data_IF_314688987148
#
_entry.id   IF_314688987148
#
_cell.length_a   1.000
_cell.length_b   1.000
_cell.length_c   1.000
_cell.angle_alpha   90.00
_cell.angle_beta   90.00
_cell.angle_gamma   90.00
#
_symmetry.space_group_name_H-M   'P 1'
#
loop_
_entity.id
_entity.type
_entity.pdbx_description
1 polymer ?
#
# COMPACT_ATOMS: atom_id res chain seq x y z
N UNK A 1 -21.48 38.94 -3.75
CA UNK A 1 -20.83 39.53 -2.68
C UNK A 1 -19.57 40.60 -2.89
N UNK A 2 -19.20 41.44 -2.48
CA UNK A 2 -18.27 42.05 -2.65
C UNK A 2 -17.23 42.31 -1.86
N UNK A 3 -16.05 41.41 -2.00
CA UNK A 3 -14.87 42.18 -0.76
C UNK A 3 -13.53 40.73 -1.29
N UNK A 4 -12.59 41.39 -1.25
CA UNK A 4 -11.02 41.07 -1.62
C UNK A 4 -10.35 41.52 -2.37
N UNK A 5 -10.70 42.42 -2.76
CA UNK A 5 -9.63 43.54 -3.41
C UNK A 5 -8.52 43.90 -2.39
N UNK A 6 -7.69 43.06 -1.63
CA UNK A 6 -7.27 43.27 -0.96
C UNK A 6 -6.31 44.69 -1.41
N UNK A 7 -6.31 45.60 -0.53
CA UNK A 7 -5.25 47.15 -0.48
C UNK A 7 -3.78 46.85 -0.32
N UNK A 8 -3.03 46.18 -1.22
CA UNK A 8 -1.48 45.63 -1.52
C UNK A 8 -1.09 45.73 -3.34
N UNK A 9 -0.40 46.85 -3.40
CA UNK A 9 0.57 46.96 -4.78
C UNK A 9 -0.27 47.01 -5.69
N UNK A 10 -1.42 47.28 -5.69
CA UNK A 10 -2.31 47.81 -7.27
C UNK A 10 -1.08 48.71 -8.31
N UNK A 11 -0.46 49.63 -7.92
CA UNK A 11 0.55 50.58 -8.37
C UNK A 11 1.63 49.86 -8.97
N UNK A 12 1.99 48.85 -8.54
CA UNK A 12 3.36 47.91 -8.40
C UNK A 12 3.26 47.06 -9.69
N UNK A 13 1.95 46.29 -9.49
CA UNK A 13 1.21 45.46 -10.62
C UNK A 13 1.11 46.52 -11.63
N UNK A 14 0.40 47.58 -11.88
CA UNK A 14 0.30 48.38 -12.68
C UNK A 14 1.51 48.73 -13.62
N UNK A 15 2.59 49.23 -12.56
CA UNK A 15 3.99 49.48 -13.49
C UNK A 15 4.83 48.56 -14.25
N UNK A 16 4.75 47.43 -13.28
CA UNK A 16 5.65 46.01 -14.37
C UNK A 16 4.92 45.25 -14.90
N UNK A 17 3.10 45.63 -15.37
CA UNK A 17 2.68 45.46 -16.50
C UNK A 17 2.84 46.27 -17.65
N UNK A 18 3.18 47.60 -17.44
CA UNK A 18 3.19 48.53 -18.42
C UNK A 18 4.76 48.56 -18.83
N UNK A 19 5.68 48.40 -17.87
CA UNK A 19 7.29 47.92 -18.33
C UNK A 19 7.36 46.69 -19.38
N UNK A 20 6.60 45.81 -19.31
CA UNK A 20 6.24 44.24 -19.42
C UNK A 20 5.59 44.44 -21.23
N UNK A 21 4.78 45.53 -21.60
CA UNK A 21 4.00 46.25 -22.92
C UNK A 21 4.95 46.89 -23.82
N UNK A 22 5.54 46.51 -24.67
CA UNK A 22 5.72 47.18 -25.89
C UNK A 22 4.88 47.31 -26.65
N UNK A 23 5.00 48.21 -27.73
CA UNK A 23 3.62 48.22 -28.66
C UNK A 23 4.76 47.10 -29.94
N UNK A 24 3.88 45.91 -29.97
CA UNK A 24 4.21 45.14 -30.82
C UNK A 24 4.05 43.66 -30.20
N UNK A 25 3.89 43.93 -28.85
CA UNK A 25 3.62 42.39 -27.92
C UNK A 25 2.40 41.34 -28.61
N UNK A 26 2.32 40.40 -29.01
CA UNK A 26 1.53 39.43 -29.17
C UNK A 26 0.42 39.39 -27.68
N UNK A 27 -0.98 38.90 -28.26
CA UNK A 27 -1.74 38.66 -27.14
C UNK A 27 -1.50 37.79 -26.64
N UNK A 28 -0.40 36.36 -27.08
CA UNK A 28 0.07 35.46 -26.40
C UNK A 28 0.62 35.64 -25.33
N UNK A 29 1.69 36.81 -25.27
CA UNK A 29 2.81 37.20 -24.49
C UNK A 29 2.14 38.02 -23.26
N UNK A 30 0.88 38.75 -23.96
CA UNK A 30 0.17 39.67 -22.53
C UNK A 30 -0.36 38.64 -22.18
N UNK A 31 -1.24 37.93 -22.40
CA UNK A 31 -2.06 36.62 -21.92
C UNK A 31 -0.85 36.24 -20.64
N UNK A 32 -0.09 36.02 -21.08
CA UNK A 32 1.39 34.61 -20.19
C UNK A 32 1.68 35.66 -19.38
N UNK A 33 2.16 37.16 -19.47
CA UNK A 33 2.17 37.65 -18.42
C UNK A 33 1.05 37.88 -17.16
N UNK A 34 -0.28 38.34 -17.68
CA UNK A 34 -1.03 38.41 -16.76
C UNK A 34 -1.09 37.11 -16.26
N UNK A 35 -0.67 35.81 -16.10
CA UNK A 35 -1.34 34.74 -15.41
C UNK A 35 -0.13 34.40 -14.65
N UNK A 36 0.93 35.01 -15.02
CA UNK A 36 2.10 35.26 -14.32
C UNK A 36 2.28 35.40 -12.86
N UNK A 37 1.38 37.02 -12.83
CA UNK A 37 1.49 38.09 -12.17
C UNK A 37 0.05 37.42 -11.26
N UNK A 38 -0.71 36.99 -12.07
CA UNK A 38 -2.00 36.71 -10.82
C UNK A 38 -1.76 35.32 -10.16
N UNK A 39 -1.10 34.52 -10.99
CA UNK A 39 -0.70 33.34 -9.76
C UNK A 39 0.59 33.38 -8.80
N UNK A 40 1.68 34.48 -9.50
CA UNK A 40 2.74 35.45 -8.21
C UNK A 40 1.39 35.64 -6.95
N UNK A 41 0.59 36.24 -6.94
CA UNK A 41 -0.49 37.43 -6.22
C UNK A 41 -0.86 35.61 -5.07
N UNK A 42 -1.83 35.12 -5.79
CA UNK A 42 -2.63 34.30 -5.34
C UNK A 42 -1.84 33.12 -4.69
N UNK A 43 -0.61 32.82 -4.88
CA UNK A 43 0.20 31.44 -4.24
C UNK A 43 1.38 32.22 -3.52
N UNK A 44 1.28 33.31 -3.19
CA UNK A 44 2.10 33.84 -2.65
C UNK A 44 3.41 33.53 -2.96
N UNK A 45 3.88 33.62 -4.13
CA UNK A 45 5.49 33.61 -4.84
C UNK A 45 6.06 34.53 -5.82
N UNK A 46 7.71 34.57 -6.02
CA UNK A 46 7.72 35.36 -6.86
C UNK A 46 7.59 35.28 -8.84
N UNK A 47 7.13 36.37 -8.88
CA UNK A 47 6.98 36.42 -10.17
C UNK A 47 8.10 35.44 -11.42
N UNK A 48 9.30 34.78 -11.07
CA UNK A 48 10.18 33.89 -11.43
C UNK A 48 9.35 32.53 -11.26
N UNK A 49 9.31 32.07 -9.86
CA UNK A 49 8.40 30.84 -9.88
C UNK A 49 7.44 30.60 -10.54
N UNK A 50 6.58 31.76 -10.59
CA UNK A 50 5.12 31.79 -11.71
C UNK A 50 5.85 31.08 -12.82
N UNK A 51 6.62 32.19 -13.46
CA UNK A 51 6.89 31.81 -14.79
C UNK A 51 7.22 30.50 -15.17
N UNK A 52 7.96 29.93 -14.32
CA UNK A 52 8.35 28.78 -14.32
C UNK A 52 7.39 27.51 -13.88
N UNK A 53 6.59 27.87 -13.31
CA UNK A 53 5.28 27.40 -13.33
C UNK A 53 4.84 27.19 -14.47
N UNK A 54 4.43 28.39 -15.07
CA UNK A 54 3.52 28.52 -16.82
C UNK A 54 4.67 27.96 -17.88
N UNK A 55 6.23 27.70 -17.92
CA UNK A 55 7.31 26.86 -18.91
C UNK A 55 6.56 25.72 -18.55
N UNK A 56 7.20 25.24 -17.15
CA UNK A 56 6.70 23.62 -16.77
C UNK A 56 5.45 22.98 -17.61
N UNK A 57 4.52 23.79 -17.53
CA UNK A 57 2.93 23.80 -17.72
C UNK A 57 2.70 23.98 -18.70
N UNK A 58 2.90 24.49 -20.01
CA UNK A 58 2.38 25.19 -21.05
C UNK A 58 0.51 25.15 -21.08
N UNK A 59 -0.41 24.65 -21.02
CA UNK A 59 -1.52 24.74 -21.16
C UNK A 59 -2.18 25.93 -19.89
N UNK A 60 -1.60 26.17 -18.63
CA UNK A 60 -2.12 27.26 -17.79
C UNK A 60 -1.65 28.72 -18.96
N UNK A 61 -0.57 29.11 -19.69
CA UNK A 61 -0.06 30.27 -20.43
C UNK A 61 -1.41 30.66 -21.11
N UNK A 62 -2.62 29.59 -21.44
CA UNK A 62 -3.63 30.11 -22.24
C UNK A 62 -5.00 30.03 -21.16
N UNK A 63 -4.71 29.54 -20.63
CA UNK A 63 -6.18 29.15 -19.70
C UNK A 63 -6.34 30.69 -19.27
N UNK A 64 -7.55 30.55 -18.84
CA UNK A 64 -8.62 31.79 -18.56
C UNK A 64 -8.14 31.83 -16.95
N UNK A 65 -7.85 33.27 -16.82
CA UNK A 65 -7.65 33.61 -15.29
C UNK A 65 -9.24 33.47 -14.27
N UNK A 66 -10.40 33.38 -14.44
CA UNK A 66 -11.12 33.02 -13.59
C UNK A 66 -11.67 31.63 -13.54
N UNK A 67 -11.24 30.64 -14.73
CA UNK A 67 -10.87 28.80 -14.48
C UNK A 67 -9.88 28.77 -13.39
N UNK A 68 -9.11 29.65 -13.50
CA UNK A 68 -8.00 29.29 -12.57
C UNK A 68 -8.01 29.46 -11.10
N UNK A 69 -8.41 31.29 -10.80
CA UNK A 69 -9.16 31.29 -9.97
C UNK A 69 -10.10 30.27 -8.66
N UNK A 70 -10.84 29.98 -9.79
CA UNK A 70 -12.16 29.13 -9.17
C UNK A 70 -11.56 27.31 -8.61
N UNK A 71 -10.78 27.18 -9.59
CA UNK A 71 -10.06 25.99 -9.64
C UNK A 71 -9.12 26.10 -8.50
N UNK A 72 -8.70 27.41 -8.24
CA UNK A 72 -7.73 27.46 -6.92
C UNK A 72 -8.51 27.85 -5.77
N UNK A 73 -9.32 28.53 -5.73
CA UNK A 73 -10.22 28.18 -4.48
C UNK A 73 -10.54 26.72 -4.21
N UNK A 74 -11.41 26.37 -4.89
CA UNK A 74 -11.44 24.62 -4.98
C UNK A 74 -10.39 24.06 -4.38
N UNK A 75 -9.47 24.07 -5.01
CA UNK A 75 -8.07 23.14 -4.39
C UNK A 75 -7.33 23.54 -3.05
N UNK A 76 -7.97 24.72 -2.52
CA UNK A 76 -7.18 25.31 -1.49
C UNK A 76 -8.53 25.23 -0.12
N UNK A 77 -9.74 25.77 -0.19
CA UNK A 77 -10.31 25.66 0.51
C UNK A 77 -11.33 24.58 0.32
N UNK A 78 -11.69 23.32 -0.08
CA UNK A 78 -13.12 22.30 -0.67
C UNK A 78 -11.73 20.69 -0.33
N UNK A 79 -10.29 21.06 -0.83
CA UNK A 79 -9.49 20.25 -0.85
C UNK A 79 -8.29 20.20 0.36
N UNK A 80 -8.62 21.43 0.77
CA UNK A 80 -7.71 21.53 1.76
C UNK A 80 -6.22 21.82 1.73
N UNK A 81 -5.87 21.87 0.00
CA UNK A 81 -4.33 21.93 0.15
C UNK A 81 -3.71 22.78 0.33
N UNK A 82 -2.30 22.51 0.58
CA UNK A 82 -1.41 23.64 0.89
C UNK A 82 -0.76 24.07 -0.34
N UNK A 83 -0.40 25.34 -0.22
CA UNK A 83 -0.25 26.24 -1.15
C UNK A 83 1.16 25.26 -2.27
N UNK A 84 1.83 24.60 -1.40
CA UNK A 84 2.97 24.32 -1.01
C UNK A 84 2.85 23.03 -2.45
N UNK A 85 1.88 22.19 -2.17
CA UNK A 85 1.49 21.16 -3.03
C UNK A 85 0.82 21.15 -4.01
N UNK A 86 -0.23 22.83 -4.54
CA UNK A 86 -0.57 23.20 -5.61
C UNK A 86 0.44 23.69 -6.13
N UNK A 87 1.71 23.92 -5.78
CA UNK A 87 2.90 24.40 -6.98
C UNK A 87 3.97 23.07 -7.12
N UNK A 88 4.10 22.30 -6.73
CA UNK A 88 4.31 20.75 -6.81
C UNK A 88 3.70 20.02 -7.99
N UNK A 89 2.63 20.27 -8.19
CA UNK A 89 1.79 19.73 -8.79
C UNK A 89 0.58 19.96 -9.74
N UNK A 90 1.53 21.32 -10.61
CA UNK A 90 0.88 21.74 -11.89
C UNK A 90 -0.20 21.65 -12.84
N UNK A 91 0.20 20.09 -12.92
CA UNK A 91 -0.79 19.47 -13.87
C UNK A 91 -2.33 19.45 -13.27
N UNK A 92 -2.59 19.54 -12.02
CA UNK A 92 -3.99 20.08 -11.61
C UNK A 92 -4.32 21.20 -11.84
N UNK A 93 -3.51 22.16 -12.40
CA UNK A 93 -3.92 24.16 -12.32
C UNK A 93 -4.55 23.46 -13.96
N UNK A 94 -4.38 22.81 -14.29
CA UNK A 94 -4.66 22.68 -16.25
C UNK A 94 -6.46 22.69 -16.44
N UNK A 95 -7.09 22.28 -15.11
CA UNK A 95 -8.35 21.19 -14.61
C UNK A 95 -9.34 22.42 -15.35
N UNK A 96 -10.45 22.40 -15.97
CA UNK A 96 -11.57 23.18 -15.98
C UNK A 96 -12.20 22.64 -14.59
N UNK A 97 -12.41 24.16 -13.69
CA UNK A 97 -13.38 23.56 -12.57
C UNK A 97 -14.44 23.24 -12.46
N UNK A 98 -15.38 23.57 -13.66
CA UNK A 98 -16.70 22.71 -13.54
C UNK A 98 -16.39 21.18 -13.75
N UNK A 99 -15.23 20.73 -14.61
CA UNK A 99 -15.14 19.01 -14.90
C UNK A 99 -14.78 18.50 -13.52
N UNK A 100 -14.06 19.78 -12.74
CA UNK A 100 -13.98 18.89 -11.58
C UNK A 100 -14.99 18.84 -10.58
N UNK A 101 -15.31 19.71 -10.48
CA UNK A 101 -17.50 19.41 -9.75
C UNK A 101 -18.35 18.48 -10.41
N UNK A 102 -18.47 18.67 -11.38
CA UNK A 102 -18.95 17.86 -12.11
C UNK A 102 -18.17 16.11 -12.10
N UNK A 103 -17.01 15.71 -12.04
CA UNK A 103 -16.74 14.69 -11.57
C UNK A 103 -17.30 14.17 -10.12
N UNK A 104 -17.33 15.22 -9.08
CA UNK A 104 -16.90 14.90 -7.77
C UNK A 104 -18.62 14.77 -7.56
N UNK A 105 -19.66 15.36 -7.76
CA UNK A 105 -21.20 15.16 -8.25
C UNK A 105 -21.38 14.29 -8.84
N UNK A 106 -21.22 13.71 -10.07
CA UNK A 106 -21.16 12.06 -10.72
C UNK A 106 -20.97 10.85 -10.13
N UNK A 107 -19.42 10.94 -9.34
CA UNK A 107 -18.79 10.27 -8.57
C UNK A 107 -18.76 10.19 -7.43
N UNK A 108 -19.69 10.82 -6.15
CA UNK A 108 -19.19 11.15 -4.81
C UNK A 108 -18.61 10.04 -3.71
N UNK A 109 -18.70 8.90 -4.30
CA UNK A 109 -18.11 7.35 -3.80
C UNK A 109 -17.22 6.85 -5.19
N UNK A 110 -16.08 6.01 -4.62
CA UNK A 110 -15.64 5.29 -5.62
C UNK A 110 -15.10 4.08 -4.63
N UNK A 111 -15.69 2.90 -4.79
CA UNK A 111 -16.05 1.98 -3.75
C UNK A 111 -16.12 2.08 -2.52
N UNK A 112 -17.34 2.82 -1.87
CA UNK A 112 -17.33 3.03 -1.01
C UNK A 112 -16.48 4.26 -0.24
N UNK A 113 -15.51 4.69 -0.63
CA UNK A 113 -14.74 5.89 -0.16
C UNK A 113 -14.82 7.01 -1.03
N UNK A 114 -15.02 8.32 0.16
CA UNK A 114 -15.48 9.86 -0.52
C UNK A 114 -14.45 9.95 -1.33
N UNK A 115 -14.98 10.50 -2.80
CA UNK A 115 -14.26 10.89 -3.97
C UNK A 115 -12.66 11.92 -3.55
N UNK A 116 -13.56 13.14 -2.18
CA UNK A 116 -12.53 14.21 -2.60
C UNK A 116 -11.63 13.42 -1.44
N UNK A 117 -11.30 12.51 -0.52
CA UNK A 117 -10.28 12.10 -0.05
C UNK A 117 -9.43 11.29 -0.59
N UNK A 118 -10.22 10.34 -1.62
CA UNK A 118 -9.35 9.48 -2.87
C UNK A 118 -8.48 10.79 -3.37
N UNK A 119 -9.36 11.93 -3.96
CA UNK A 119 -8.32 12.74 -4.61
C UNK A 119 -7.45 13.55 -4.22
N UNK A 120 -7.29 13.97 -2.96
CA UNK A 120 -6.59 14.44 -2.24
C UNK A 120 -5.03 13.79 -1.86
N UNK A 121 -5.51 12.46 -1.96
CA UNK A 121 -4.56 11.27 -1.86
C UNK A 121 -3.97 11.19 -3.81
N UNK A 122 -4.63 11.10 -3.99
CA UNK A 122 -4.17 10.55 -5.85
C UNK A 122 -4.88 12.09 -6.67
N UNK A 123 -4.42 13.06 -6.59
CA UNK A 123 -4.98 14.16 -7.31
C UNK A 123 -5.27 13.56 -9.05
N UNK A 124 -4.08 13.15 -9.53
CA UNK A 124 -4.47 12.58 -10.60
C UNK A 124 -5.58 12.07 -11.65
N UNK A 125 -6.74 11.79 -10.16
CA UNK A 125 -7.80 11.18 -10.29
C UNK A 125 -8.63 11.75 -11.34
N UNK A 126 -8.47 13.40 -10.94
CA UNK A 126 -9.78 14.35 -11.06
C UNK A 126 -9.20 14.38 -12.97
N UNK A 127 -8.26 13.94 -13.36
CA UNK A 127 -8.10 14.11 -14.89
C UNK A 127 -9.04 13.12 -15.46
N UNK A 128 -9.23 11.96 -15.13
CA UNK A 128 -9.45 10.20 -15.49
C UNK A 128 -11.24 10.68 -16.09
N UNK A 129 -11.46 10.26 -17.51
CA UNK A 129 -13.04 10.50 -17.46
C UNK A 129 -13.55 9.09 -16.57
N UNK A 130 -14.65 9.79 -16.12
CA UNK A 130 -15.67 9.19 -15.44
C UNK A 130 -15.91 7.67 -15.67
N UNK A 131 -16.36 7.50 -16.91
CA UNK A 131 -16.27 6.13 -17.56
C UNK A 131 -14.84 5.26 -17.27
N UNK A 132 -14.05 5.89 -17.66
CA UNK A 132 -13.18 4.89 -17.51
C UNK A 132 -12.60 4.52 -15.79
N UNK A 133 -13.13 5.59 -14.91
CA UNK A 133 -13.37 5.18 -12.94
C UNK A 133 -13.78 4.27 -12.89
N UNK A 134 -15.31 4.41 -13.45
CA UNK A 134 -16.21 3.68 -13.50
C UNK A 134 -15.64 2.30 -13.70
N UNK A 135 -15.63 2.42 -14.66
CA UNK A 135 -15.16 0.70 -15.20
C UNK A 135 -13.85 0.19 -14.59
N UNK A 136 -12.87 0.68 -13.92
CA UNK A 136 -12.16 0.39 -13.09
C UNK A 136 -12.78 0.23 -12.14
N UNK A 137 -13.70 0.81 -11.27
CA UNK A 137 -14.37 0.11 -9.91
C UNK A 137 -14.98 -1.17 -10.20
N UNK A 138 -15.64 -1.38 -11.16
CA UNK A 138 -16.52 -2.75 -12.01
C UNK A 138 -15.40 -3.31 -11.44
N UNK A 139 -13.90 -3.82 -12.64
CA UNK A 139 -13.28 -4.33 -12.24
C UNK A 139 -12.59 -4.80 -10.69
N UNK A 140 -12.43 -3.49 -10.31
CA UNK A 140 -11.97 -4.06 -9.01
C UNK A 140 -13.29 -4.75 -8.00
N UNK A 141 -14.62 -4.08 -7.87
CA UNK A 141 -15.86 -4.99 -7.36
C UNK A 141 -15.80 -6.59 -8.14
N UNK A 142 -15.14 -6.90 -9.05
CA UNK A 142 -14.85 -8.18 -10.10
C UNK A 142 -14.38 -9.24 -9.01
N UNK A 143 -13.34 -8.59 -9.00
CA UNK A 143 -12.03 -8.79 -8.14
C UNK A 143 -12.04 -8.73 -6.54
N UNK A 144 -13.01 -8.73 -5.51
CA UNK A 144 -13.83 -8.66 -4.09
C UNK A 144 -12.56 -7.41 -4.10
N UNK A 145 -12.26 -6.87 -4.38
CA UNK A 145 -11.36 -5.68 -3.58
C UNK A 145 -11.85 -4.80 -2.85
N UNK A 146 -11.65 -4.42 -1.38
CA UNK A 146 -12.25 -4.28 -0.21
C UNK A 146 -12.12 -2.51 -0.24
N UNK A 147 -12.79 -1.26 0.29
CA UNK A 147 -12.49 0.17 0.48
C UNK A 147 -11.19 -0.02 1.16
N UNK A 148 -11.23 -1.11 2.30
CA UNK A 148 -9.71 -1.12 3.07
C UNK A 148 -8.73 -1.26 2.34
N UNK A 149 -8.59 -1.72 0.89
CA UNK A 149 -7.29 -2.72 0.10
C UNK A 149 -7.54 -1.20 -0.69
N UNK A 150 -8.05 -0.35 -0.85
CA UNK A 150 -8.24 0.58 -1.88
C UNK A 150 -7.22 1.55 -1.18
N UNK A 151 -7.60 2.06 -0.09
CA UNK A 151 -7.35 3.25 1.14
C UNK A 151 -6.04 3.20 1.09
N UNK A 152 -5.41 1.29 0.68
CA UNK A 152 -4.19 1.27 1.00
C UNK A 152 -3.28 1.23 -0.15
N UNK A 153 -4.28 1.63 -1.43
CA UNK A 153 -3.04 1.70 -2.65
C UNK A 153 -4.25 2.63 -3.47
N UNK A 154 -4.29 3.97 -3.46
CA UNK A 154 -5.46 4.52 -4.11
C UNK A 154 -4.29 4.65 -5.51
N UNK A 155 -3.20 4.63 -5.72
CA UNK A 155 -2.39 4.95 -6.63
C UNK A 155 -2.62 3.80 -7.96
N UNK A 156 -3.61 2.96 -7.41
CA UNK A 156 -4.04 1.51 -8.66
C UNK A 156 -4.88 2.55 -9.67
N UNK A 157 -5.33 3.57 -9.35
CA UNK A 157 -6.61 4.43 -10.18
C UNK A 157 -5.25 5.16 -11.39
N UNK A 158 -4.37 5.15 -11.38
CA UNK A 158 -2.98 5.77 -12.29
C UNK A 158 -2.99 4.14 -13.32
N UNK A 159 -3.79 4.10 -13.81
CA UNK A 159 -3.66 2.49 -14.50
C UNK A 159 -4.92 2.75 -15.11
N UNK A 160 -4.93 2.37 -16.77
CA UNK A 160 -5.89 2.04 -17.44
C UNK A 160 -6.82 0.74 -16.70
N UNK A 161 -8.39 0.56 -17.04
CA UNK A 161 -9.16 -1.04 -16.58
C UNK A 161 -8.51 -1.99 -17.01
N UNK A 162 -8.04 -2.04 -18.35
CA UNK A 162 -7.68 -3.15 -18.86
C UNK A 162 -6.06 -3.36 -18.51
N UNK A 163 -5.54 -2.71 -17.59
CA UNK A 163 -3.77 -3.32 -17.41
C UNK A 163 -4.21 -3.58 -15.97
N UNK A 164 -4.83 -3.06 -14.95
CA UNK A 164 -5.59 -3.72 -13.39
C UNK A 164 -6.37 -5.07 -13.99
N UNK A 165 -7.16 -4.99 -14.80
CA UNK A 165 -7.61 -6.09 -14.62
C UNK A 165 -6.90 -7.97 -15.13
N UNK A 166 -6.15 -7.57 -16.16
CA UNK A 166 -4.94 -8.10 -16.58
C UNK A 166 -3.84 -8.59 -15.46
N UNK A 167 -3.72 -8.03 -14.74
CA UNK A 167 -2.73 -7.95 -13.31
C UNK A 167 -3.12 -8.40 -12.47
N UNK A 168 -4.63 -8.37 -12.07
CA UNK A 168 -5.58 -8.99 -11.06
C UNK A 168 -5.86 -10.16 -11.61
N UNK A 169 -6.01 -10.76 -12.41
CA UNK A 169 -5.93 -12.15 -13.37
C UNK A 169 -5.20 -12.56 -12.92
N UNK A 170 -4.16 -12.45 -13.48
CA UNK A 170 -2.28 -13.03 -13.00
C UNK A 170 -2.19 -12.81 -11.86
N UNK A 171 -2.33 -12.04 -10.92
CA UNK A 171 -2.28 -12.66 -9.38
C UNK A 171 -3.28 -13.42 -8.90
N UNK A 172 -4.39 -13.63 -9.43
CA UNK A 172 -5.08 -14.55 -8.41
C UNK A 172 -4.81 -15.88 -9.17
N UNK A 173 -4.20 -15.89 -10.49
CA UNK A 173 -4.17 -17.30 -11.14
C UNK A 173 -3.07 -17.89 -10.45
N UNK A 174 -2.13 -17.10 -9.75
CA UNK A 174 -0.71 -17.54 -9.19
C UNK A 174 -0.79 -18.01 -8.48
N UNK A 175 -0.15 -19.06 -8.27
CA UNK A 175 -0.52 -19.80 -6.55
C UNK A 175 0.52 -19.09 -5.91
N UNK A 176 1.59 -18.68 -6.77
CA UNK A 176 1.98 -18.10 -5.45
C UNK A 176 1.64 -16.23 -4.67
N UNK A 177 0.88 -15.67 -5.72
CA UNK A 177 -0.11 -14.69 -5.10
C UNK A 177 -1.49 -14.52 -4.71
N UNK A 178 -2.17 -15.65 -4.71
CA UNK A 178 -3.70 -15.68 -4.93
C UNK A 178 -3.90 -15.98 -2.86
N UNK A 179 -3.31 -16.49 -2.62
CA UNK A 179 -3.32 -16.98 -1.63
C UNK A 179 -3.40 -15.21 -0.18
N UNK A 180 -2.81 -14.03 -1.20
CA UNK A 180 -2.84 -12.75 -0.52
C UNK A 180 -3.20 -11.85 -0.73
N UNK A 181 -4.41 -12.08 -1.71
CA UNK A 181 -5.50 -11.39 -1.78
C UNK A 181 -6.27 -10.75 -0.74
N UNK A 182 -6.69 -11.47 0.36
CA UNK A 182 -7.34 -11.04 1.53
C UNK A 182 -6.93 -9.83 2.13
N UNK A 183 -5.73 -9.43 1.48
CA UNK A 183 -4.36 -9.21 1.99
C UNK A 183 -4.84 -7.32 2.38
N UNK A 184 -4.55 -6.32 3.21
CA UNK A 184 -5.19 -4.84 2.99
C UNK A 184 -4.11 -4.33 1.82
N UNK A 185 -2.84 -4.50 1.79
CA UNK A 185 -1.93 -4.21 0.68
C UNK A 185 -1.78 -5.01 -0.28
N UNK A 186 -2.42 -5.90 -0.99
CA UNK A 186 -2.53 -6.56 -1.86
C UNK A 186 -2.30 -5.58 -3.11
N UNK A 187 -3.10 -4.77 -3.36
CA UNK A 187 -3.31 -3.70 -4.79
C UNK A 187 -1.21 -3.50 -5.09
N UNK A 188 -0.83 -3.11 -3.46
CA UNK A 188 0.61 -2.80 -3.88
C UNK A 188 1.24 -3.54 -5.27
N UNK A 189 0.98 -5.05 -4.65
CA UNK A 189 1.10 -5.83 -5.59
C UNK A 189 0.80 -5.51 -7.18
N UNK A 190 -0.43 -5.27 -7.21
CA UNK A 190 -0.88 -4.46 -8.88
C UNK A 190 0.02 -3.00 -9.09
N UNK A 191 -0.12 -2.40 -8.47
CA UNK A 191 1.03 -1.19 -8.19
C UNK A 191 2.68 -1.73 -9.00
N UNK A 192 2.75 -2.65 -8.56
CA UNK A 192 4.30 -2.88 -8.81
C UNK A 192 4.69 -4.33 -9.86
N UNK A 193 3.40 -4.62 -10.29
CA UNK A 193 3.29 -5.73 -11.06
C UNK A 193 4.65 -6.16 -12.14
N UNK A 194 5.45 -5.19 -12.78
CA UNK A 194 6.34 -5.41 -13.52
C UNK A 194 7.93 -5.59 -12.97
N UNK A 195 7.82 -5.64 -11.50
CA UNK A 195 8.93 -6.33 -10.93
C UNK A 195 8.85 -7.40 -9.58
N UNK A 196 7.22 -7.87 -10.56
CA UNK A 196 7.47 -8.84 -9.51
C UNK A 196 7.98 -10.02 -9.65
N UNK A 197 7.72 -10.51 -10.68
CA UNK A 197 8.71 -11.56 -11.29
C UNK A 197 9.74 -11.82 -11.56
N UNK A 198 10.79 -11.08 -11.34
CA UNK A 198 12.39 -10.78 -11.35
C UNK A 198 12.30 -10.64 -9.57
N UNK A 199 12.24 -10.10 -8.92
CA UNK A 199 11.77 -10.30 -7.55
C UNK A 199 11.72 -11.72 -6.85
N UNK A 200 10.61 -12.53 -7.64
CA UNK A 200 10.33 -13.52 -7.34
C UNK A 200 11.10 -14.98 -7.46
N UNK A 201 11.56 -14.64 -8.65
CA UNK A 201 13.03 -15.08 -9.06
C UNK A 201 14.09 -15.15 -8.29
N UNK A 202 14.18 -14.10 -7.65
CA UNK A 202 15.65 -13.86 -7.27
C UNK A 202 15.27 -14.06 -5.64
N UNK A 203 14.57 -13.74 -4.62
CA UNK A 203 13.91 -14.37 -3.61
C UNK A 203 14.11 -15.81 -3.42
N UNK A 204 13.64 -16.81 -4.78
CA UNK A 204 13.31 -18.43 -4.96
C UNK A 204 15.41 -18.55 -5.22
N UNK A 205 15.81 -17.82 -5.53
CA UNK A 205 17.04 -18.73 -5.94
C UNK A 205 18.01 -17.99 -4.54
N UNK A 206 17.91 -16.99 -3.75
CA UNK A 206 18.50 -17.09 -2.36
C UNK A 206 17.38 -17.93 -1.16
N UNK A 207 16.60 -18.16 -1.65
CA UNK A 207 15.52 -19.27 -0.47
C UNK A 207 15.05 -18.03 0.69
N UNK A 208 14.56 -17.38 0.06
CA UNK A 208 14.29 -16.00 0.72
C UNK A 208 12.45 -16.13 1.02
N UNK A 209 12.09 -16.52 1.98
CA UNK A 209 10.60 -16.33 2.38
C UNK A 209 10.13 -15.27 1.40
N UNK A 210 8.86 -15.31 1.22
CA UNK A 210 8.08 -14.65 0.05
C UNK A 210 7.04 -13.86 0.90
N UNK A 211 7.23 -12.29 0.66
CA UNK A 211 6.59 -11.07 1.58
C UNK A 211 6.26 -10.01 0.77
N UNK A 212 4.83 -9.47 0.81
CA UNK A 212 4.42 -8.04 0.10
C UNK A 212 5.30 -7.45 0.33
N UNK A 213 5.86 -7.33 1.55
CA UNK A 213 6.78 -5.92 1.84
C UNK A 213 7.69 -5.79 0.81
N UNK A 214 9.13 -6.87 0.63
CA UNK A 214 9.75 -7.14 -0.41
C UNK A 214 9.45 -6.87 -1.69
N UNK A 215 7.98 -7.50 -2.29
CA UNK A 215 7.66 -6.82 -3.64
C UNK A 215 7.23 -5.84 -3.41
N UNK A 216 7.01 -4.66 -2.72
CA UNK A 216 7.20 -2.96 -2.56
C UNK A 216 8.02 -2.03 -2.58
N UNK A 217 9.52 -3.02 -2.08
CA UNK A 217 10.59 -2.23 -1.86
C UNK A 217 11.09 -1.44 -3.35
N UNK A 218 11.65 -0.17 -2.73
CA UNK A 218 12.90 0.15 -3.57
C UNK A 218 13.42 -0.54 -4.42
N UNK A 219 14.05 -0.43 -5.73
CA UNK A 219 15.35 -1.77 -6.40
C UNK A 219 16.64 -1.69 -5.48
N UNK A 220 17.26 -0.58 -4.56
CA UNK A 220 18.25 -0.39 -3.80
C UNK A 220 17.95 -1.12 -2.48
N UNK A 221 16.49 -1.06 -1.84
CA UNK A 221 16.17 -1.77 -0.90
C UNK A 221 16.10 -2.95 -0.90
N UNK A 222 15.37 -3.37 -1.95
CA UNK A 222 15.60 -4.72 -2.13
C UNK A 222 16.67 -5.24 -2.21
N UNK A 223 17.72 -5.05 -3.25
CA UNK A 223 19.12 -5.26 -3.28
C UNK A 223 19.45 -5.42 -2.34
N UNK A 224 20.13 -4.33 -1.10
CA UNK A 224 20.52 -4.64 -0.17
C UNK A 224 19.84 -5.23 0.94
N UNK A 225 18.60 -5.48 0.82
CA UNK A 225 17.80 -6.83 1.80
C UNK A 225 18.21 -8.35 1.17
N UNK A 226 18.44 -8.16 0.25
CA UNK A 226 19.26 -9.89 -0.43
C UNK A 226 20.24 -9.90 -0.32
N UNK A 227 21.22 -8.83 0.06
CA UNK A 227 22.78 -8.85 0.17
C UNK A 227 23.26 -9.07 1.34
N UNK A 228 22.19 -8.74 1.84
CA UNK A 228 22.86 -8.40 3.52
C UNK A 228 22.73 -9.74 4.82
N UNK A 229 21.40 -10.17 3.58
CA UNK A 229 21.10 -11.21 4.64
C UNK A 229 20.20 -11.13 6.10
N UNK A 230 19.77 -9.50 6.30
CA UNK A 230 18.96 -8.99 6.97
C UNK A 230 17.43 -9.03 6.19
N UNK A 231 16.69 -10.22 6.70
CA UNK A 231 15.40 -10.47 6.51
C UNK A 231 14.55 -10.27 7.85
N UNK A 232 14.71 -8.69 7.95
CA UNK A 232 13.67 -8.47 8.95
C UNK A 232 12.33 -8.24 7.84
N UNK A 233 11.96 -9.53 7.85
CA UNK A 233 10.74 -10.35 7.87
C UNK A 233 9.26 -8.95 8.59
N UNK A 234 8.63 -7.98 7.94
CA UNK A 234 8.26 -7.18 8.45
C UNK A 234 7.12 -7.54 9.31
N UNK A 235 7.25 -8.10 10.08
CA UNK A 235 6.56 -8.76 11.76
C UNK A 235 5.33 -7.85 11.92
N UNK A 236 5.45 -6.81 11.22
CA UNK A 236 4.01 -6.19 11.58
C UNK A 236 2.72 -6.45 10.78
N UNK A 237 3.32 -6.56 9.74
CA UNK A 237 2.23 -7.19 8.56
C UNK A 237 1.33 -8.62 9.00
N UNK A 238 2.30 -9.74 9.66
CA UNK A 238 1.94 -10.52 10.55
C UNK A 238 1.41 -10.15 11.62
N UNK A 239 1.31 -9.41 12.18
CA UNK A 239 0.77 -8.56 13.71
C UNK A 239 -0.34 -8.14 13.38
N UNK A 240 -0.57 -7.08 12.30
CA UNK A 240 -1.88 -6.58 12.07
C UNK A 240 -2.73 -7.69 10.95
N UNK A 241 -2.77 -8.78 10.64
CA UNK A 241 -3.05 -9.91 9.58
C UNK A 241 -3.56 -10.73 11.16
N UNK A 242 -2.82 -10.92 11.72
CA UNK A 242 -3.27 -11.37 13.23
C UNK A 242 -4.12 -10.71 14.27
N UNK A 243 -3.92 -9.57 14.21
CA UNK A 243 -5.17 -8.45 14.95
C UNK A 243 -6.35 -8.47 14.25
N UNK A 244 -6.01 -8.55 13.29
CA UNK A 244 -7.39 -8.76 12.21
C UNK A 244 -8.30 -10.12 12.50
N UNK A 245 -7.60 -11.61 12.35
CA UNK A 245 -8.02 -12.66 12.47
C UNK A 245 -8.93 -12.88 14.14
N UNK A 246 -8.10 -12.71 15.01
CA UNK A 246 -7.91 -12.63 16.11
C UNK A 246 -9.03 -11.91 17.15
N UNK A 247 -9.35 -10.93 16.17
CA UNK A 247 -10.21 -9.54 16.72
C UNK A 247 -9.20 -9.07 18.19
N UNK A 248 -8.15 -8.77 18.28
CA UNK A 248 -7.07 -8.29 19.20
C UNK A 248 -7.10 -6.95 18.48
N UNK A 249 -6.02 -6.37 19.51
CA UNK A 249 -4.80 -4.73 18.73
C UNK A 249 -3.85 -5.26 18.06
N UNK A 250 -2.98 -4.96 17.24
CA UNK A 250 -1.80 -4.58 16.69
C UNK A 250 -0.42 -4.90 17.78
N UNK A 251 -0.73 -4.10 18.90
CA UNK A 251 -0.01 -4.00 20.17
C UNK A 251 -0.07 -5.02 20.89
N UNK A 252 -1.36 -5.79 20.96
CA UNK A 252 -1.30 -7.40 21.88
C UNK A 252 -1.03 -8.42 21.01
N UNK A 253 -1.18 -8.58 19.56
CA UNK A 253 -0.22 -9.61 19.25
C UNK A 253 1.67 -9.34 19.05
N UNK A 254 2.03 -7.63 18.97
CA UNK A 254 3.11 -7.69 18.79
C UNK A 254 3.87 -7.80 19.98
N UNK A 255 3.10 -7.25 21.63
CA UNK A 255 3.78 -7.62 22.64
C UNK A 255 3.83 -8.94 22.98
N UNK A 256 3.17 -9.78 22.15
CA UNK A 256 2.97 -11.47 22.37
C UNK A 256 3.66 -12.28 21.81
N UNK A 257 4.16 -11.72 20.90
CA UNK A 257 5.64 -11.81 19.13
C UNK A 257 6.50 -11.92 20.10
N UNK A 258 7.03 -10.71 20.83
CA UNK A 258 7.88 -10.35 21.63
C UNK A 258 8.32 -11.48 22.57
N UNK A 259 7.48 -12.47 23.12
CA UNK A 259 7.88 -13.38 23.90
C UNK A 259 8.65 -14.44 23.26
N UNK A 260 8.58 -14.96 22.17
CA UNK A 260 8.73 -15.92 21.24
C UNK A 260 10.31 -15.59 21.11
N UNK A 261 11.65 -16.11 20.94
CA UNK A 261 12.81 -16.19 19.84
C UNK A 261 12.36 -16.39 18.94
N UNK A 262 13.31 -16.35 18.05
CA UNK A 262 13.29 -16.59 16.38
C UNK A 262 12.10 -15.74 15.57
N UNK A 263 11.45 -14.77 16.33
CA UNK A 263 10.34 -14.08 15.37
C UNK A 263 10.40 -13.60 14.14
N UNK A 264 11.45 -13.68 13.73
CA UNK A 264 11.94 -12.80 12.46
C UNK A 264 12.03 -13.97 10.96
N UNK A 265 11.45 -15.18 11.58
CA UNK A 265 11.07 -16.29 10.61
C UNK A 265 10.51 -16.64 10.24
N UNK A 266 8.97 -16.21 10.67
CA UNK A 266 7.41 -16.28 10.16
C UNK A 266 7.14 -15.50 9.32
N UNK A 267 6.95 -16.13 7.79
CA UNK A 267 6.75 -15.42 6.95
C UNK A 267 4.86 -15.16 6.70
N UNK A 268 4.17 -13.78 6.57
CA UNK A 268 2.81 -13.85 6.62
C UNK A 268 1.84 -14.49 5.91
N UNK A 269 2.74 -15.46 4.47
CA UNK A 269 1.75 -16.52 4.17
C UNK A 269 1.94 -17.63 5.09
N UNK A 270 2.75 -18.35 5.33
CA UNK A 270 3.26 -19.71 6.26
C UNK A 270 2.28 -19.34 7.61
N UNK A 271 2.06 -17.83 8.38
CA UNK A 271 1.08 -17.47 9.64
C UNK A 271 0.19 -17.78 8.62
N UNK A 272 -0.25 -17.34 7.72
CA UNK A 272 -1.95 -17.39 7.58
C UNK A 272 -2.32 -19.04 7.00
N UNK A 273 -1.59 -19.90 6.46
CA UNK A 273 -1.66 -21.39 6.30
C UNK A 273 -1.71 -22.36 7.60
N UNK A 274 -1.05 -21.88 8.82
CA UNK A 274 -1.19 -22.24 9.89
C UNK A 274 -2.56 -21.75 10.75
N UNK A 275 -2.62 -20.48 10.61
CA UNK A 275 -3.85 -19.74 11.36
C UNK A 275 -5.14 -20.79 10.69
N UNK A 276 -5.08 -20.48 9.49
CA UNK A 276 -6.44 -21.05 8.93
C UNK A 276 -6.56 -22.82 9.35
N UNK A 277 -5.20 -23.73 9.11
CA UNK A 277 -5.37 -25.11 9.72
C UNK A 277 -5.95 -25.27 10.96
N UNK A 278 -5.47 -24.58 11.73
CA UNK A 278 -5.51 -24.48 12.96
C UNK A 278 -7.23 -24.21 13.37
N UNK A 279 -7.52 -23.29 12.55
CA UNK A 279 -8.71 -23.02 12.98
C UNK A 279 -10.24 -23.45 12.09
N UNK A 280 -10.14 -24.17 11.55
CA UNK A 280 -10.59 -25.34 10.64
C UNK A 280 -10.45 -26.42 10.88
N UNK A 281 -9.41 -27.16 11.88
CA UNK A 281 -9.41 -28.33 12.59
C UNK A 281 -10.45 -27.68 14.27
N UNK A 282 -11.13 -26.93 14.17
CA UNK A 282 -11.99 -26.24 15.42
C UNK A 282 -11.05 -25.65 16.51
N UNK A 283 -9.62 -25.08 16.62
CA UNK A 283 -8.90 -24.56 17.66
C UNK A 283 -9.59 -23.39 17.61
N UNK A 284 -10.08 -22.78 18.56
CA UNK A 284 -10.78 -21.19 19.39
C UNK A 284 -9.50 -20.36 19.27
N UNK A 285 -9.80 -19.33 19.12
CA UNK A 285 -8.99 -18.01 18.69
C UNK A 285 -8.53 -17.86 20.09
N UNK A 286 -8.82 -18.20 21.07
CA UNK A 286 -8.39 -18.03 22.62
C UNK A 286 -7.33 -18.60 22.16
N UNK A 287 -7.52 -19.88 21.79
CA UNK A 287 -6.16 -21.37 22.48
C UNK A 287 -5.41 -20.53 21.32
N UNK A 288 -5.22 -20.41 20.25
CA UNK A 288 -4.65 -19.49 19.06
C UNK A 288 -3.47 -18.36 19.90
N UNK A 289 -4.61 -17.61 20.24
CA UNK A 289 -3.76 -16.50 20.71
C UNK A 289 -2.69 -17.17 22.11
N UNK A 290 -3.24 -17.95 22.53
CA UNK A 290 -2.04 -18.36 23.98
C UNK A 290 -0.97 -19.07 23.53
N UNK A 291 -1.20 -20.25 22.52
CA UNK A 291 -0.29 -20.42 21.77
C UNK A 291 1.00 -19.96 20.72
N UNK A 292 0.56 -18.41 20.68
CA UNK A 292 0.61 -17.84 19.11
C UNK A 292 1.93 -18.33 18.58
N UNK A 293 3.25 -18.20 19.61
CA UNK A 293 4.11 -19.50 18.70
C UNK A 293 4.50 -19.88 17.92
N UNK A 294 3.39 -21.11 17.96
CA UNK A 294 3.02 -21.94 16.40
C UNK A 294 3.39 -21.35 15.03
N UNK A 295 2.75 -20.19 15.07
CA UNK A 295 3.06 -19.55 13.56
C UNK A 295 4.67 -19.48 12.87
N UNK A 296 5.67 -19.76 13.76
CA UNK A 296 6.69 -19.72 13.24
C UNK A 296 6.84 -21.24 12.68
N UNK A 297 6.11 -22.14 13.12
CA UNK A 297 6.78 -23.72 12.51
C UNK A 297 5.85 -23.31 10.66
N UNK A 298 6.45 -24.04 9.82
CA UNK A 298 6.26 -25.17 8.92
C UNK A 298 4.75 -25.33 8.84
N UNK A 299 3.71 -25.17 8.13
CA UNK A 299 2.36 -25.58 8.29
C UNK A 299 2.32 -27.32 7.67
N UNK A 300 3.36 -27.55 7.27
CA UNK A 300 3.15 -28.87 7.13
C UNK A 300 4.09 -29.57 8.49
N UNK A 301 4.74 -29.21 9.04
CA UNK A 301 5.09 -29.40 10.41
C UNK A 301 4.11 -29.69 11.53
N UNK A 302 3.59 -28.38 11.25
CA UNK A 302 2.27 -28.46 12.22
C UNK A 302 1.11 -29.36 11.96
N UNK A 303 0.50 -29.41 10.78
CA UNK A 303 -0.34 -30.11 10.73
C UNK A 303 0.19 -31.85 10.72
N UNK A 304 1.72 -32.48 11.13
CA UNK A 304 2.25 -33.55 10.88
C UNK A 304 1.69 -33.94 12.43
N UNK A 305 2.31 -33.02 13.48
CA UNK A 305 2.68 -33.11 14.65
C UNK A 305 0.93 -32.80 15.23
N UNK A 306 -0.08 -32.11 14.30
CA UNK A 306 -1.26 -32.12 15.09
C UNK A 306 -2.17 -33.39 14.88
N UNK A 307 -1.62 -34.17 13.78
CA UNK A 307 -2.29 -35.32 13.60
C UNK A 307 -1.57 -36.63 14.67
N UNK A 308 -0.51 -36.53 14.88
CA UNK A 308 0.21 -37.21 15.84
C UNK A 308 -0.22 -36.98 17.25
N UNK A 309 -0.59 -35.99 17.77
CA UNK A 309 -1.47 -35.44 19.40
C UNK A 309 -2.60 -36.18 18.80
N UNK A 310 -3.65 -36.31 18.30
CA UNK A 310 -4.98 -37.23 18.13
C UNK A 310 -4.67 -38.42 18.33
N UNK A 311 -3.95 -38.95 18.07
CA UNK A 311 -3.12 -40.41 18.76
C UNK A 311 -2.37 -40.85 19.07
N UNK A 312 -1.94 -40.25 19.86
CA UNK A 312 -0.56 -40.01 20.38
C UNK A 312 -1.44 -40.55 21.75
N UNK A 313 -1.03 -41.81 22.42
CA UNK A 313 -1.18 -42.55 23.86
C UNK A 313 -1.16 -41.59 25.45
N UNK A 314 -0.21 -41.20 25.27
CA UNK A 314 0.08 -39.93 26.25
C UNK A 314 -0.99 -38.68 26.57
N UNK A 315 -1.21 -38.48 25.14
CA UNK A 315 -2.38 -37.40 25.47
C UNK A 315 -3.93 -37.99 25.42
N UNK A 316 -4.62 -38.93 24.99
CA UNK A 316 -5.66 -39.94 25.32
C UNK A 316 -5.69 -40.05 26.59
N UNK A 317 -6.56 -39.86 26.90
CA UNK A 317 -7.85 -40.37 27.52
C UNK A 317 -9.19 -39.54 27.91
N UNK A 318 -8.57 -38.28 27.58
CA UNK A 318 -9.86 -37.14 27.41
C UNK A 318 -10.52 -36.52 25.79
N UNK A 319 -11.84 -37.18 25.86
CA UNK A 319 -12.74 -36.67 24.98
C UNK A 319 -12.73 -35.62 24.44
N UNK A 320 -12.17 -34.67 25.48
CA UNK A 320 -12.45 -33.20 25.26
C UNK A 320 -11.32 -32.42 25.13
N UNK A 321 -10.22 -33.76 24.79
CA UNK A 321 -8.77 -32.52 24.88
C UNK A 321 -8.77 -31.17 23.41
N UNK A 322 -9.30 -31.37 22.25
CA UNK A 322 -9.53 -30.09 21.54
C UNK A 322 -10.09 -29.43 21.67
N UNK A 323 -10.72 -28.97 23.11
CA UNK A 323 -10.96 -27.61 23.68
C UNK A 323 -10.30 -27.54 25.12
N UNK A 324 -9.21 -27.81 25.38
CA UNK A 324 -8.23 -27.51 26.44
C UNK A 324 -7.81 -26.10 26.05
N UNK A 325 -7.51 -25.22 26.92
CA UNK A 325 -6.91 -23.84 26.69
C UNK A 325 -5.63 -23.95 26.02
N UNK A 326 -4.40 -25.06 26.69
CA UNK A 326 -3.28 -25.14 26.09
C UNK A 326 -2.84 -25.91 25.18
N UNK A 327 -4.09 -26.45 24.69
CA UNK A 327 -3.39 -27.15 23.35
C UNK A 327 -2.65 -27.23 22.47
N UNK A 328 -2.49 -25.83 22.00
CA UNK A 328 -1.83 -24.99 21.10
C UNK A 328 -0.39 -24.55 21.91
N UNK A 329 -0.18 -25.14 23.02
CA UNK A 329 1.42 -24.92 23.64
C UNK A 329 1.31 -26.40 23.62
N UNK A 330 1.11 -27.60 23.90
CA UNK A 330 1.22 -28.87 24.32
C UNK A 330 1.93 -29.04 22.42
N UNK A 331 1.03 -28.34 21.28
CA UNK A 331 1.37 -28.90 20.30
C UNK A 331 3.09 -28.20 19.61
N UNK A 332 2.76 -27.00 20.52
CA UNK A 332 4.51 -26.31 20.00
C UNK A 332 5.57 -27.39 20.92
N UNK A 333 5.34 -27.55 22.26
CA UNK A 333 5.89 -28.43 22.81
C UNK A 333 6.44 -29.60 22.79
N UNK A 334 5.31 -30.70 21.72
CA UNK A 334 5.37 -31.79 21.03
C UNK A 334 6.90 -31.24 19.94
N UNK A 335 6.40 -30.72 19.15
CA UNK A 335 7.34 -30.12 17.56
C UNK A 335 8.70 -29.93 18.54
N UNK A 336 8.82 -29.20 19.51
CA UNK A 336 10.31 -29.06 20.59
C UNK A 336 11.06 -30.18 20.59
N UNK A 337 10.28 -31.01 21.69
CA UNK A 337 10.55 -32.40 22.03
C UNK A 337 11.31 -33.19 21.49
N UNK A 338 10.95 -33.39 20.04
CA UNK A 338 11.46 -33.96 18.86
C UNK A 338 12.29 -33.36 18.36
N UNK A 339 12.73 -31.88 18.53
CA UNK A 339 13.94 -30.76 17.69
C UNK A 339 14.71 -30.97 18.73
N UNK A 340 14.93 -31.81 20.04
CA UNK A 340 15.54 -32.14 21.19
C UNK A 340 15.50 -30.66 21.95
N UNK A 341 14.66 -29.79 21.78
CA UNK A 341 14.72 -28.13 22.51
C UNK A 341 16.14 -26.97 21.58
N UNK A 342 15.94 -27.32 20.71
CA UNK A 342 17.33 -26.93 20.07
C UNK A 342 16.91 -25.85 19.24
N UNK A 343 15.75 -25.44 19.20
CA UNK A 343 14.98 -24.81 17.55
C UNK A 343 15.78 -25.22 16.44
N UNK A 344 16.66 -26.50 16.44
CA UNK A 344 16.59 -26.81 15.29
C UNK A 344 15.93 -27.70 13.59
N UNK A 345 14.73 -27.85 14.32
CA UNK A 345 13.65 -27.94 12.74
C UNK A 345 13.43 -26.40 12.37
N UNK A 346 13.98 -25.03 13.02
CA UNK A 346 12.97 -24.20 12.38
C UNK A 346 14.51 -24.27 11.22
N UNK A 347 15.69 -24.99 11.78
CA UNK A 347 16.95 -24.96 10.85
C UNK A 347 16.88 -25.63 10.03
N UNK A 348 16.08 -26.90 10.01
CA UNK A 348 16.69 -28.07 8.50
C UNK A 348 15.76 -28.11 7.27
N UNK A 349 14.91 -26.32 7.00
CA UNK A 349 14.79 -26.12 5.64
C UNK A 349 15.85 -25.75 5.69
N UNK A 350 17.39 -25.18 6.05
CA UNK A 350 18.02 -24.39 5.49
C UNK A 350 19.37 -25.12 5.55
N UNK A 351 19.68 -26.10 6.22
CA UNK A 351 21.06 -26.96 6.35
C UNK A 351 20.33 -28.49 6.30
N UNK A 352 20.44 -29.22 5.65
CA UNK A 352 20.58 -30.38 6.16
C UNK A 352 22.23 -30.83 5.21
N UNK A 353 22.95 -31.82 5.59
CA UNK A 353 24.68 -31.68 5.15
C UNK A 353 25.05 -32.73 4.33
N UNK A 354 26.58 -32.48 4.41
CA UNK A 354 27.54 -33.26 4.33
C UNK A 354 28.19 -33.44 3.40
N UNK A 355 29.76 -32.92 3.44
CA UNK A 355 30.98 -33.47 3.70
C UNK A 355 31.90 -33.83 4.89
N UNK A 356 32.16 -34.36 5.74
CA UNK A 356 33.04 -34.70 6.18
C UNK A 356 34.19 -35.90 5.25
N UNK A 357 34.74 -35.66 4.37
CA UNK A 357 36.12 -36.30 4.57
C UNK A 357 37.33 -35.24 5.09
N UNK A 358 37.61 -35.95 6.09
CA UNK A 358 39.28 -36.36 6.35
C UNK A 358 39.21 -37.73 7.29
N UNK A 359 40.03 -38.50 6.55
CA UNK A 359 41.07 -38.67 6.77
C UNK A 359 41.48 -40.78 6.35
N UNK A 360 41.89 -40.92 4.85
CA UNK A 360 42.59 -42.03 4.71
C UNK A 360 43.52 -42.06 3.62
#
# INVERSE_FOLDING_TARGET
MPYLLGSGNNGEIISHLQEMYTDGSSLKEIKTAMNAVFLSHKLDCSLYKANTLLSRYPPLQVQSILNTDQLLNLLLMKFGFPISKVTETPNLLSLHHESVEYFLSEMPEILGVNTLDMAKRVPILLRRPIDSVQKLQSVLQDFEITDKQLLCCPKVFTFTPNTVQQRLQNLCNSKDFSILKPYRKFLWLVYYYNNLDLRLQAMKTFDVPCCITMFTLSKSSFDRHLCEGRYRINIRDVCLYLAEVLGCTEKEIQDNLCLYPHRENSSLLNCSKVVDFLLDCGITKKQLLNGLGVIFYDVETVKAYFKDLENHPAYQPFSEWLSHFNLVQLLIYSIEVDAGFSGSIMKTALDEPERLTSSG
#
